data_IF_558304919021
#
_entry.id   IF_558304919021
#
_cell.length_a   1.000
_cell.length_b   1.000
_cell.length_c   1.000
_cell.angle_alpha   90.00
_cell.angle_beta   90.00
_cell.angle_gamma   90.00
#
_symmetry.space_group_name_H-M   'P 1'
#
loop_
_entity.id
_entity.type
_entity.pdbx_description
1 polymer ?
#
# COMPACT_ATOMS: atom_id res chain seq x y z
N UNK A 1 -11.06 -28.41 -4.70
CA UNK A 1 -12.28 -27.75 -4.72
C UNK A 1 -12.35 -27.04 -3.48
N UNK A 2 -11.88 -25.26 -3.51
CA UNK A 2 -11.88 -24.48 -2.56
C UNK A 2 -13.28 -24.13 -1.97
N UNK A 3 -13.06 -23.76 -0.96
CA UNK A 3 -13.94 -23.54 0.25
C UNK A 3 -14.62 -21.68 -0.30
N UNK A 4 -16.17 -22.59 -0.66
CA UNK A 4 -17.30 -21.22 -1.06
C UNK A 4 -16.84 -19.81 -0.27
N UNK A 5 -17.79 -18.79 -0.68
CA UNK A 5 -18.34 -17.83 0.01
C UNK A 5 -19.24 -18.14 0.33
N UNK A 6 -20.06 -17.36 1.54
CA UNK A 6 -21.79 -17.31 1.77
C UNK A 6 -21.82 -16.29 2.31
N UNK A 7 -22.83 -15.30 1.88
CA UNK A 7 -23.64 -13.69 3.32
C UNK A 7 -24.66 -13.73 2.59
N UNK A 8 -25.49 -13.30 3.38
CA UNK A 8 -26.61 -12.50 3.53
C UNK A 8 -26.52 -11.31 3.51
N UNK A 9 -27.35 -10.68 2.17
CA UNK A 9 -27.54 -9.32 2.11
C UNK A 9 -28.96 -8.82 2.48
N UNK A 10 -28.92 -7.69 3.12
CA UNK A 10 -29.87 -7.14 3.52
C UNK A 10 -30.10 -5.96 2.40
N UNK A 11 -31.18 -5.79 1.88
CA UNK A 11 -31.34 -4.42 1.00
C UNK A 11 -33.12 -4.60 0.96
N UNK A 12 -33.20 -3.21 1.38
CA UNK A 12 -34.97 -2.53 1.10
C UNK A 12 -36.01 -3.81 1.57
N UNK A 13 -35.69 -4.11 2.85
CA UNK A 13 -36.37 -5.34 3.60
C UNK A 13 -36.39 -6.40 3.16
N UNK A 14 -35.61 -6.93 2.11
CA UNK A 14 -35.11 -8.15 1.66
C UNK A 14 -33.91 -8.53 2.09
N UNK A 15 -34.16 -10.14 1.84
CA UNK A 15 -32.62 -10.55 2.62
C UNK A 15 -32.01 -11.63 1.01
N UNK A 16 -31.40 -11.33 0.67
CA UNK A 16 -30.73 -12.10 -0.54
C UNK A 16 -29.53 -13.12 0.00
N UNK A 17 -29.43 -14.24 -0.38
CA UNK A 17 -28.34 -15.47 -0.01
C UNK A 17 -27.18 -15.10 -1.18
N UNK A 18 -26.25 -14.94 -1.11
CA UNK A 18 -25.04 -14.97 -2.09
C UNK A 18 -24.02 -16.03 -1.48
N UNK A 19 -24.21 -17.05 -2.75
CA UNK A 19 -23.36 -17.81 -2.80
C UNK A 19 -22.01 -18.29 -3.79
N UNK A 20 -20.99 -18.46 -3.43
CA UNK A 20 -20.04 -18.70 -4.58
C UNK A 20 -18.82 -19.64 -4.47
N UNK A 21 -18.98 -20.57 -5.12
CA UNK A 21 -18.13 -21.68 -5.86
C UNK A 21 -17.29 -22.02 -6.94
N UNK A 22 -16.31 -22.63 -6.52
CA UNK A 22 -14.97 -23.16 -6.93
C UNK A 22 -15.84 -24.80 -7.94
N UNK A 23 -15.95 -25.03 -9.14
CA UNK A 23 -16.53 -26.25 -9.68
C UNK A 23 -15.26 -27.28 -10.03
N UNK A 24 -13.98 -26.77 -9.59
CA UNK A 24 -12.88 -27.41 -9.79
C UNK A 24 -11.98 -27.49 -11.06
N UNK A 25 -11.15 -27.89 -11.22
CA UNK A 25 -10.23 -27.88 -12.47
C UNK A 25 -10.62 -28.63 -13.21
N UNK A 26 -11.81 -29.95 -13.51
CA UNK A 26 -12.54 -30.76 -14.60
C UNK A 26 -13.56 -29.34 -14.88
N UNK A 27 -13.83 -28.63 -14.10
CA UNK A 27 -15.00 -27.84 -15.05
C UNK A 27 -14.35 -26.50 -14.61
N UNK A 28 -13.56 -25.57 -14.75
CA UNK A 28 -12.96 -24.61 -14.25
C UNK A 28 -13.75 -23.11 -14.38
N UNK A 29 -14.52 -23.39 -13.49
CA UNK A 29 -15.93 -22.49 -13.57
C UNK A 29 -15.80 -21.98 -12.10
N UNK A 30 -15.89 -21.02 -11.62
CA UNK A 30 -16.50 -19.90 -10.50
C UNK A 30 -18.23 -19.78 -10.77
N UNK A 31 -18.72 -20.55 -9.78
CA UNK A 31 -20.38 -20.05 -10.22
C UNK A 31 -20.78 -19.41 -8.72
N UNK A 32 -21.20 -17.82 -9.10
CA UNK A 32 -22.30 -17.62 -8.16
C UNK A 32 -24.08 -17.52 -7.99
N UNK A 33 -24.34 -17.92 -7.12
CA UNK A 33 -25.92 -18.08 -7.04
C UNK A 33 -26.41 -16.97 -6.19
N UNK A 34 -27.01 -16.37 -6.27
CA UNK A 34 -28.14 -15.01 -5.60
C UNK A 34 -29.51 -15.80 -5.09
N UNK A 35 -29.91 -16.13 -4.09
CA UNK A 35 -31.24 -16.55 -3.75
C UNK A 35 -32.14 -15.17 -3.20
N UNK A 36 -33.19 -15.06 -3.20
CA UNK A 36 -34.21 -14.28 -2.86
C UNK A 36 -35.52 -15.53 -2.44
N UNK A 37 -35.93 -15.51 -0.95
CA UNK A 37 -36.86 -16.63 -0.41
C UNK A 37 -36.70 -17.70 -0.78
N UNK A 38 -35.31 -18.26 -1.35
CA UNK A 38 -35.31 -19.85 -1.29
C UNK A 38 -35.35 -20.03 -2.90
N UNK A 39 -35.50 -19.21 -3.94
CA UNK A 39 -35.44 -19.04 -5.26
C UNK A 39 -34.18 -18.44 -5.84
N UNK A 40 -33.22 -18.77 -6.56
CA UNK A 40 -32.62 -18.52 -7.53
C UNK A 40 -32.85 -17.27 -8.43
N UNK A 41 -32.39 -16.07 -8.08
CA UNK A 41 -32.96 -14.86 -9.15
C UNK A 41 -31.73 -14.77 -10.00
N UNK A 42 -30.30 -15.20 -10.01
CA UNK A 42 -29.15 -14.97 -10.36
C UNK A 42 -28.11 -16.07 -10.36
N UNK A 43 -27.64 -16.25 -11.34
CA UNK A 43 -26.63 -17.16 -11.58
C UNK A 43 -25.45 -16.33 -12.59
N UNK A 44 -24.27 -16.23 -11.87
CA UNK A 44 -22.98 -16.22 -12.65
C UNK A 44 -22.03 -16.42 -12.94
N UNK A 45 -21.71 -17.57 -14.26
CA UNK A 45 -20.71 -18.09 -14.06
C UNK A 45 -19.19 -17.72 -14.81
N UNK A 46 -18.35 -17.76 -14.59
CA UNK A 46 -17.19 -17.26 -14.83
C UNK A 46 -15.76 -18.47 -15.19
N UNK A 47 -15.65 -18.33 -16.26
CA UNK A 47 -14.77 -19.64 -16.25
C UNK A 47 -13.32 -19.06 -16.44
N UNK A 48 -12.08 -20.14 -15.60
CA UNK A 48 -10.69 -19.66 -15.50
C UNK A 48 -9.87 -20.72 -16.28
N UNK A 49 -10.85 -21.32 -17.03
CA UNK A 49 -10.23 -22.82 -17.80
C UNK A 49 -8.75 -21.56 -19.01
N UNK A 50 -8.67 -20.63 -19.49
CA UNK A 50 -7.76 -19.75 -19.88
C UNK A 50 -6.23 -19.92 -18.75
N UNK A 51 -7.00 -19.68 -17.41
CA UNK A 51 -5.59 -19.55 -16.31
C UNK A 51 -5.09 -20.61 -16.13
N UNK A 52 -5.49 -21.68 -16.28
CA UNK A 52 -5.45 -23.19 -15.69
C UNK A 52 -4.41 -23.76 -17.32
N UNK A 53 -4.94 -23.32 -18.22
CA UNK A 53 -3.86 -23.56 -19.35
C UNK A 53 -2.94 -22.70 -19.78
N UNK A 54 -2.42 -21.60 -19.18
CA UNK A 54 -1.84 -20.93 -18.86
C UNK A 54 -0.98 -20.60 -18.09
N UNK A 55 -1.50 -21.10 -17.13
CA UNK A 55 -0.58 -21.33 -15.78
C UNK A 55 -0.60 -22.16 -15.12
N UNK A 56 -1.11 -23.01 -14.89
CA UNK A 56 -1.03 -24.35 -13.73
C UNK A 56 -2.71 -23.89 -13.43
N UNK A 57 -3.36 -24.75 -12.50
CA UNK A 57 -4.09 -24.70 -11.38
C UNK A 57 -3.38 -23.87 -10.11
N UNK A 58 -3.58 -22.26 -9.54
CA UNK A 58 -3.72 -21.57 -8.97
C UNK A 58 -4.16 -21.13 -7.88
N UNK A 59 -4.14 -22.13 -6.76
CA UNK A 59 -5.38 -22.15 -5.60
C UNK A 59 -5.89 -20.92 -5.27
N UNK A 60 -4.84 -20.03 -4.69
CA UNK A 60 -5.00 -18.40 -4.74
C UNK A 60 -5.61 -17.47 -5.27
N UNK A 61 -5.11 -17.77 -6.48
CA UNK A 61 -5.54 -17.07 -7.72
C UNK A 61 -7.47 -17.37 -7.91
N UNK A 62 -7.67 -18.67 -7.87
CA UNK A 62 -8.75 -19.26 -7.63
C UNK A 62 -10.01 -18.39 -6.80
N UNK A 63 -9.00 -18.54 -5.50
CA UNK A 63 -9.65 -17.63 -4.00
C UNK A 63 -10.04 -16.06 -4.48
N UNK A 64 -8.92 -15.89 -5.17
CA UNK A 64 -9.01 -14.06 -5.30
C UNK A 64 -10.60 -13.96 -6.28
N UNK A 65 -10.72 -14.64 -7.40
CA UNK A 65 -11.57 -14.65 -8.49
C UNK A 65 -12.89 -14.98 -7.80
N UNK A 66 -13.15 -15.82 -7.12
CA UNK A 66 -14.43 -16.44 -6.41
C UNK A 66 -14.51 -15.19 -5.23
N UNK A 67 -14.02 -14.61 -4.42
CA UNK A 67 -13.86 -13.63 -3.83
C UNK A 67 -14.25 -12.36 -4.43
N UNK A 68 -13.99 -11.50 -5.54
CA UNK A 68 -14.26 -10.83 -6.61
C UNK A 68 -15.37 -10.55 -7.09
N UNK A 69 -15.62 -12.58 -7.76
CA UNK A 69 -17.29 -12.41 -8.26
C UNK A 69 -18.70 -12.42 -7.13
N UNK A 70 -17.83 -12.93 -6.08
CA UNK A 70 -18.96 -12.44 -4.88
C UNK A 70 -19.01 -11.25 -4.26
N UNK A 71 -17.97 -10.28 -3.88
CA UNK A 71 -18.07 -8.63 -3.85
C UNK A 71 -19.08 -8.15 -4.97
N UNK A 72 -18.76 -8.30 -5.94
CA UNK A 72 -19.64 -7.80 -6.95
C UNK A 72 -21.06 -7.84 -6.92
N UNK A 73 -21.81 -9.80 -6.87
CA UNK A 73 -22.66 -9.57 -6.55
C UNK A 73 -23.62 -8.70 -5.30
N UNK A 74 -22.75 -8.72 -4.27
CA UNK A 74 -23.21 -8.18 -3.28
C UNK A 74 -23.22 -6.61 -3.52
N UNK A 75 -22.66 -5.86 -4.02
CA UNK A 75 -22.56 -4.57 -4.90
C UNK A 75 -24.01 -4.26 -5.54
N UNK A 76 -24.25 -5.59 -6.46
CA UNK A 76 -25.35 -5.53 -7.32
C UNK A 76 -26.54 -5.25 -6.83
N UNK A 77 -26.83 -6.06 -5.67
CA UNK A 77 -27.85 -6.15 -4.83
C UNK A 77 -27.77 -5.05 -3.83
N UNK A 78 -26.89 -4.52 -3.65
CA UNK A 78 -27.21 -3.35 -2.95
C UNK A 78 -27.13 -1.84 -3.75
N UNK A 79 -27.16 -2.07 -5.24
CA UNK A 79 -27.15 -1.08 -5.90
C UNK A 79 -28.96 -1.25 -6.92
N UNK A 80 -29.46 -2.20 -5.72
CA UNK A 80 -31.27 -2.25 -6.24
C UNK A 80 -31.25 -2.89 -7.39
N UNK A 81 -30.18 -3.86 -8.16
CA UNK A 81 -29.99 -4.64 -9.39
C UNK A 81 -31.49 -5.70 -9.79
N UNK A 82 -31.62 -6.32 -8.76
CA UNK A 82 -32.69 -7.36 -8.44
C UNK A 82 -34.17 -6.65 -7.84
N UNK A 83 -34.46 -5.32 -7.90
CA UNK A 83 -35.74 -5.38 -7.32
C UNK A 83 -37.06 -5.51 -8.18
N UNK A 84 -36.42 -5.64 -9.37
CA UNK A 84 -37.42 -5.86 -10.32
C UNK A 84 -38.28 -6.92 -11.35
N UNK A 85 -37.75 -7.99 -10.25
CA UNK A 85 -37.92 -9.59 -10.33
C UNK A 85 -37.11 -10.43 -11.44
N UNK A 86 -37.30 -11.73 -11.18
CA UNK A 86 -36.52 -12.32 -12.49
C UNK A 86 -36.11 -12.12 -13.63
N UNK A 87 -34.76 -11.41 -14.13
CA UNK A 87 -34.31 -11.10 -15.34
C UNK A 87 -34.88 -12.32 -16.66
N UNK A 88 -34.85 -11.94 -17.69
CA UNK A 88 -34.61 -13.60 -18.44
C UNK A 88 -33.21 -13.50 -18.65
N UNK A 89 -32.77 -14.88 -18.35
CA UNK A 89 -31.02 -15.49 -18.67
C UNK A 89 -30.92 -15.18 -20.01
N UNK A 90 -29.74 -14.37 -19.74
CA UNK A 90 -28.82 -13.30 -20.92
C UNK A 90 -28.15 -14.51 -21.34
N UNK A 91 -27.89 -14.80 -22.28
CA UNK A 91 -26.93 -15.64 -22.93
C UNK A 91 -25.52 -15.07 -22.26
N UNK A 92 -24.37 -16.09 -21.93
CA UNK A 92 -23.33 -15.02 -21.31
C UNK A 92 -22.61 -14.28 -22.77
N UNK A 93 -23.28 -12.90 -22.63
CA UNK A 93 -22.12 -11.67 -23.23
C UNK A 93 -20.52 -11.96 -22.85
N UNK A 94 -20.05 -12.55 -23.97
CA UNK A 94 -18.58 -12.33 -23.56
C UNK A 94 -17.90 -10.78 -23.14
N UNK A 95 -17.65 -11.30 -22.13
CA UNK A 95 -16.88 -9.79 -21.43
C UNK A 95 -16.63 -8.93 -22.29
N UNK A 96 -17.04 -7.33 -22.39
CA UNK A 96 -16.07 -6.67 -23.19
C UNK A 96 -14.68 -5.84 -23.31
N UNK A 97 -14.58 -6.69 -22.03
CA UNK A 97 -12.90 -6.60 -21.45
C UNK A 97 -12.22 -8.18 -21.24
N UNK A 98 -11.10 -8.39 -22.08
CA UNK A 98 -10.52 -9.70 -21.54
C UNK A 98 -10.15 -9.46 -20.07
N UNK A 99 -10.33 -10.82 -19.82
CA UNK A 99 -9.65 -11.22 -17.91
C UNK A 99 -8.29 -10.31 -17.54
N UNK A 100 -7.36 -10.15 -18.06
CA UNK A 100 -6.24 -9.83 -18.33
C UNK A 100 -6.68 -8.78 -18.27
N UNK A 101 -7.56 -7.60 -18.97
CA UNK A 101 -7.89 -5.95 -18.73
C UNK A 101 -8.59 -6.14 -17.22
N UNK A 102 -9.35 -6.52 -16.49
CA UNK A 102 -10.13 -6.78 -15.64
C UNK A 102 -9.15 -6.94 -14.49
N UNK A 103 -8.58 -8.02 -14.22
CA UNK A 103 -7.02 -8.27 -13.64
C UNK A 103 -6.53 -7.21 -13.67
N UNK A 104 -6.03 -6.18 -14.63
CA UNK A 104 -5.17 -4.99 -14.55
C UNK A 104 -6.01 -4.21 -14.16
N UNK A 105 -7.33 -3.74 -14.20
CA UNK A 105 -8.07 -2.66 -13.96
C UNK A 105 -8.14 -2.80 -12.26
N UNK A 106 -8.53 -4.27 -11.78
CA UNK A 106 -8.23 -4.64 -10.73
C UNK A 106 -7.15 -3.99 -9.16
N UNK A 107 -6.18 -4.77 -10.13
CA UNK A 107 -4.76 -4.44 -9.34
C UNK A 107 -4.23 -2.38 -9.51
N UNK A 108 -5.15 -2.05 -10.91
CA UNK A 108 -4.86 -0.49 -10.96
C UNK A 108 -5.44 -0.03 -10.30
N UNK A 109 -7.09 -0.52 -10.00
CA UNK A 109 -7.86 0.44 -8.68
C UNK A 109 -7.42 0.23 -7.34
N UNK A 110 -7.35 -1.31 -7.12
CA UNK A 110 -6.30 -1.16 -5.86
C UNK A 110 -4.89 -0.84 -5.46
N UNK A 111 -3.94 -0.54 -6.56
CA UNK A 111 -2.79 0.40 -6.33
C UNK A 111 -3.08 1.48 -6.42
N UNK A 112 -3.95 2.18 -6.78
CA UNK A 112 -4.68 3.80 -7.26
C UNK A 112 -5.27 4.11 -6.02
N UNK A 113 -6.09 3.14 -5.00
CA UNK A 113 -6.35 3.48 -3.76
C UNK A 113 -5.62 3.97 -3.16
N UNK A 114 -4.22 2.75 -2.77
CA UNK A 114 -2.81 2.98 -2.12
C UNK A 114 -2.18 4.06 -2.77
N UNK A 115 -2.30 5.03 -2.45
CA UNK A 115 -1.74 6.53 -2.54
C UNK A 115 -0.64 6.40 -2.42
N UNK A 116 0.89 6.16 -2.59
CA UNK A 116 2.20 6.78 -2.35
C UNK A 116 2.26 7.66 -1.41
N UNK A 117 3.29 7.54 -0.48
CA UNK A 117 3.28 8.27 0.89
C UNK A 117 4.30 9.06 0.40
N UNK A 118 4.65 10.36 1.01
CA UNK A 118 5.53 11.20 0.89
C UNK A 118 6.18 11.91 2.35
N UNK A 119 7.51 11.95 2.26
CA UNK A 119 8.06 12.89 3.38
C UNK A 119 7.66 14.30 2.80
N UNK A 120 7.91 15.16 3.98
CA UNK A 120 7.50 16.46 4.53
C UNK A 120 7.94 17.56 5.33
N UNK A 121 9.39 17.40 5.12
CA UNK A 121 10.32 18.43 6.01
C UNK A 121 11.07 19.40 5.30
N UNK A 122 11.70 20.58 6.25
CA UNK A 122 12.03 21.76 5.79
C UNK A 122 13.71 21.11 4.80
N UNK A 123 13.44 21.15 3.52
CA UNK A 123 14.16 21.06 2.53
C UNK A 123 15.50 22.02 2.49
N UNK A 124 15.66 23.43 2.96
CA UNK A 124 16.49 24.16 3.01
C UNK A 124 17.66 23.79 4.19
N UNK A 125 17.57 22.85 4.67
CA UNK A 125 18.24 22.43 5.73
C UNK A 125 19.43 21.30 5.20
N UNK A 126 21.10 21.92 6.14
CA UNK A 126 21.82 21.46 6.00
C UNK A 126 21.96 20.65 6.91
N UNK A 127 22.60 19.69 6.62
CA UNK A 127 22.99 18.53 7.55
C UNK A 127 24.46 18.68 8.32
N UNK A 128 25.47 18.82 8.96
CA UNK A 128 26.97 18.84 9.26
C UNK A 128 27.01 17.49 10.19
N UNK A 129 28.01 17.07 9.51
CA UNK A 129 28.57 15.96 10.59
C UNK A 129 28.91 16.78 11.80
N UNK A 130 28.83 15.50 13.54
CA UNK A 130 28.65 16.17 14.54
C UNK A 130 27.50 16.83 15.38
N UNK A 131 26.82 17.55 14.63
CA UNK A 131 25.38 18.72 15.25
C UNK A 131 24.65 17.73 15.34
N UNK A 132 23.84 18.38 16.40
CA UNK A 132 22.51 17.81 16.78
C UNK A 132 21.26 18.16 15.95
N UNK A 133 20.42 17.54 15.38
CA UNK A 133 19.64 17.78 14.77
C UNK A 133 17.98 17.32 15.60
N UNK A 134 17.28 18.30 15.28
CA UNK A 134 16.01 18.17 15.63
C UNK A 134 14.75 18.25 13.99
N UNK A 135 14.05 17.65 13.52
CA UNK A 135 13.99 17.03 12.34
C UNK A 135 12.59 16.69 12.43
N UNK A 136 11.22 17.83 12.39
CA UNK A 136 9.81 17.77 12.10
C UNK A 136 9.76 17.22 10.80
N UNK A 137 8.84 16.32 10.25
CA UNK A 137 8.95 15.45 9.38
C UNK A 137 7.28 15.33 9.75
N UNK A 138 6.80 15.35 8.43
CA UNK A 138 5.09 14.69 7.91
C UNK A 138 5.14 14.34 7.11
N UNK A 139 4.52 12.73 7.22
CA UNK A 139 4.35 11.88 6.36
C UNK A 139 2.65 12.12 5.82
N UNK A 140 2.88 12.54 4.50
CA UNK A 140 1.03 12.33 3.57
C UNK A 140 1.23 11.23 2.82
N UNK A 141 0.10 11.36 2.62
CA UNK A 141 0.08 10.73 0.94
C UNK A 141 -0.10 11.45 -0.18
N UNK A 142 0.34 11.00 -1.19
CA UNK A 142 1.41 11.73 -2.53
C UNK A 142 0.48 12.42 -3.36
N UNK A 143 -1.02 12.07 -3.36
CA UNK A 143 -2.03 12.34 -4.08
C UNK A 143 -2.76 13.32 -3.44
N UNK A 144 -3.19 13.15 -2.38
CA UNK A 144 -4.80 13.43 -1.75
C UNK A 144 -4.36 14.21 -0.84
N UNK A 145 -3.06 14.55 -0.58
CA UNK A 145 -2.13 15.29 0.62
C UNK A 145 -2.80 15.15 2.46
N UNK A 146 -3.54 13.39 1.91
CA UNK A 146 -3.31 13.26 3.51
C UNK A 146 -3.15 12.84 4.92
N UNK A 147 -2.67 13.26 5.23
CA UNK A 147 -2.05 12.64 7.17
C UNK A 147 -1.82 11.18 7.18
N UNK A 148 -0.88 10.69 7.34
CA UNK A 148 -0.72 9.18 7.49
C UNK A 148 0.06 9.02 8.92
N UNK A 149 -0.93 9.21 9.89
CA UNK A 149 -0.66 8.04 10.86
C UNK A 149 -0.36 7.12 11.54
N UNK A 150 0.46 6.56 12.21
CA UNK A 150 1.30 5.60 12.59
C UNK A 150 2.06 4.75 11.28
N UNK A 151 3.04 5.65 10.68
CA UNK A 151 3.93 5.53 9.71
C UNK A 151 5.54 5.72 10.61
N UNK A 152 6.11 4.74 10.04
CA UNK A 152 6.93 4.27 10.68
C UNK A 152 8.40 5.06 10.20
N UNK A 153 9.08 5.95 11.20
CA UNK A 153 10.08 7.03 10.01
C UNK A 153 11.68 6.41 10.94
N UNK A 154 12.54 6.68 10.17
CA UNK A 154 13.86 5.92 10.15
C UNK A 154 14.57 6.93 9.89
N UNK A 155 15.75 7.39 10.50
CA UNK A 155 17.12 8.09 10.07
C UNK A 155 18.01 7.07 10.29
N UNK A 156 18.53 6.77 9.39
CA UNK A 156 20.01 6.07 8.94
C UNK A 156 21.20 7.01 8.56
N UNK A 157 22.21 6.82 9.02
CA UNK A 157 23.40 7.24 8.59
C UNK A 157 24.33 6.02 7.78
N UNK A 158 24.35 6.53 6.31
CA UNK A 158 25.39 5.03 5.52
C UNK A 158 26.48 6.22 5.41
N UNK A 159 27.89 5.39 5.68
CA UNK A 159 29.29 5.88 5.29
C UNK A 159 30.11 4.85 4.71
N UNK A 160 31.24 5.54 4.04
CA UNK A 160 32.35 5.17 3.32
C UNK A 160 33.09 4.00 4.64
N UNK A 161 33.23 4.38 5.68
CA UNK A 161 34.50 4.14 6.82
C UNK A 161 33.25 3.72 7.72
N UNK A 162 32.28 3.19 8.40
CA UNK A 162 31.71 2.71 8.58
C UNK A 162 30.05 2.20 8.32
N UNK A 163 29.94 0.67 9.40
CA UNK A 163 28.63 0.28 8.77
C UNK A 163 27.56 0.91 9.01
N UNK A 164 26.34 0.92 8.06
CA UNK A 164 24.92 1.58 8.13
C UNK A 164 24.63 1.80 9.77
N UNK A 165 24.45 3.30 10.32
CA UNK A 165 23.90 3.45 11.77
C UNK A 165 22.33 3.77 11.89
N UNK A 166 21.53 3.30 12.63
CA UNK A 166 19.81 3.82 13.18
C UNK A 166 20.70 4.90 13.96
N UNK A 167 20.03 6.22 13.67
CA UNK A 167 20.64 7.48 14.76
C UNK A 167 19.21 7.61 15.34
N UNK A 168 18.09 7.19 14.91
CA UNK A 168 16.78 7.44 15.21
C UNK A 168 15.51 6.28 14.75
N UNK A 169 14.81 6.08 15.48
CA UNK A 169 13.32 5.57 15.16
C UNK A 169 12.11 6.39 15.56
N UNK A 170 10.77 6.33 14.84
CA UNK A 170 9.57 7.02 15.82
C UNK A 170 8.25 6.57 14.50
N UNK A 171 7.27 6.95 15.21
CA UNK A 171 5.80 6.51 14.54
C UNK A 171 5.72 8.03 14.66
N UNK A 172 4.43 8.55 13.12
CA UNK A 172 3.49 9.33 13.18
C UNK A 172 2.44 9.38 13.88
N UNK A 173 2.20 10.83 14.72
CA UNK A 173 0.96 10.70 15.15
C UNK A 173 -0.34 10.79 14.24
N UNK A 174 -1.55 11.07 14.93
CA UNK A 174 -2.48 11.52 14.15
C UNK A 174 -2.91 12.32 13.30
N UNK A 175 -1.95 13.39 13.18
CA UNK A 175 -1.54 14.61 12.37
C UNK A 175 -0.67 13.72 10.90
N UNK A 176 -0.01 12.37 11.43
CA UNK A 176 0.97 12.19 10.50
C UNK A 176 2.33 12.68 10.42
N UNK A 177 2.55 13.59 11.79
CA UNK A 177 3.67 14.24 12.12
C UNK A 177 4.54 13.58 13.29
N UNK A 178 6.25 13.60 12.98
CA UNK A 178 7.10 13.04 13.87
C UNK A 178 8.49 13.89 14.29
N UNK A 179 8.94 13.97 15.59
CA UNK A 179 9.83 14.93 15.59
C UNK A 179 11.00 13.85 15.76
N UNK A 180 11.94 13.96 14.88
CA UNK A 180 13.16 13.37 14.57
C UNK A 180 14.08 14.08 15.85
N UNK A 181 14.65 13.53 16.41
CA UNK A 181 15.72 14.08 17.34
C UNK A 181 16.98 13.12 17.11
N UNK A 182 18.18 13.23 16.57
CA UNK A 182 19.61 12.93 16.65
C UNK A 182 20.47 13.67 16.34
N UNK A 183 21.36 13.21 17.07
CA UNK A 183 22.88 13.77 16.96
C UNK A 183 23.94 12.91 15.58
N UNK A 184 24.37 13.74 14.73
CA UNK A 184 25.08 13.20 13.31
C UNK A 184 26.10 12.83 13.82
N UNK A 185 26.70 11.85 13.38
CA UNK A 185 28.49 11.00 13.95
C UNK A 185 29.12 11.89 12.83
N UNK A 186 30.48 11.76 13.48
CA UNK A 186 31.49 12.85 12.76
C UNK A 186 31.89 11.41 11.33
N UNK A 187 32.87 11.73 10.25
CA UNK A 187 33.68 10.70 9.63
C UNK A 187 34.62 11.47 9.10
N UNK A 188 35.85 11.47 10.03
CA UNK A 188 37.00 12.38 9.74
C UNK A 188 37.67 11.73 8.30
N UNK A 189 37.89 10.28 7.83
CA UNK A 189 38.28 9.50 6.85
C UNK A 189 37.32 9.36 5.74
N UNK A 190 36.25 10.02 5.50
CA UNK A 190 35.21 9.37 4.59
C UNK A 190 34.33 10.23 4.74
N UNK A 191 32.91 9.94 3.84
CA UNK A 191 31.66 10.29 3.37
C UNK A 191 30.81 10.09 4.45
N UNK A 192 29.99 10.99 4.61
CA UNK A 192 28.27 10.02 5.64
C UNK A 192 27.58 10.75 4.86
N UNK A 193 26.08 9.96 4.21
CA UNK A 193 25.00 10.33 3.90
C UNK A 193 23.77 10.08 4.83
N UNK A 194 22.89 10.72 5.21
CA UNK A 194 21.88 10.74 6.12
C UNK A 194 21.03 10.11 5.20
N UNK A 195 20.00 9.01 5.65
CA UNK A 195 19.08 8.37 4.95
C UNK A 195 17.64 8.61 5.78
N UNK A 196 16.27 9.26 5.35
CA UNK A 196 15.38 9.30 5.98
C UNK A 196 14.40 8.39 4.91
N UNK A 197 14.01 7.27 5.94
CA UNK A 197 12.86 6.54 5.20
C UNK A 197 11.66 6.53 6.28
N UNK A 198 10.58 6.85 5.34
CA UNK A 198 9.04 6.07 5.93
C UNK A 198 8.55 5.13 5.60
N UNK A 199 8.04 4.25 6.63
CA UNK A 199 7.55 2.78 5.92
C UNK A 199 5.90 3.14 6.33
N UNK A 200 4.77 2.57 5.83
CA UNK A 200 3.38 2.84 6.46
C UNK A 200 2.79 1.62 5.28
N UNK A 201 2.41 0.65 5.98
CA UNK A 201 2.07 -0.78 5.68
C UNK A 201 3.18 -1.25 4.47
N UNK A 202 2.60 -1.43 3.25
CA UNK A 202 3.03 -2.20 2.15
C UNK A 202 3.95 -0.90 0.99
N UNK A 203 3.79 0.66 1.98
CA UNK A 203 4.65 1.50 1.46
C UNK A 203 5.96 2.04 1.80
N UNK A 204 6.55 2.82 1.10
CA UNK A 204 8.05 3.05 1.13
C UNK A 204 8.53 4.34 0.99
N UNK A 205 8.95 5.30 1.70
CA UNK A 205 9.94 6.32 0.66
C UNK A 205 10.68 6.90 1.12
N UNK A 206 12.08 6.93 0.68
CA UNK A 206 13.27 7.41 1.12
C UNK A 206 13.83 8.44 0.54
N UNK A 207 14.52 8.92 1.51
CA UNK A 207 15.25 10.63 0.98
C UNK A 207 16.67 10.73 1.52
N UNK A 208 17.51 10.92 0.50
CA UNK A 208 18.98 11.15 1.00
C UNK A 208 19.54 12.17 0.77
N UNK A 209 20.41 12.65 2.27
CA UNK A 209 21.23 13.81 2.17
C UNK A 209 22.62 13.63 2.78
N UNK A 210 23.23 14.39 1.51
CA UNK A 210 25.01 14.23 1.55
C UNK A 210 25.26 15.28 3.06
N UNK A 211 26.25 14.40 4.13
CA UNK A 211 26.58 15.51 5.16
C UNK A 211 27.50 16.18 4.71
N UNK A 212 27.00 17.49 5.43
CA UNK A 212 28.38 18.56 5.35
C UNK A 212 29.71 18.53 6.46
N UNK A 213 30.60 18.44 5.98
CA UNK A 213 31.55 18.28 6.91
C UNK A 213 31.67 19.40 7.87
N UNK A 214 32.06 19.06 9.09
CA UNK A 214 32.00 20.10 10.41
C UNK A 214 33.19 21.24 9.49
N UNK A 215 33.02 22.22 9.63
CA UNK A 215 34.18 23.16 9.34
C UNK A 215 35.65 22.65 10.55
N UNK A 216 36.78 22.53 10.11
CA UNK A 216 37.83 22.95 10.41
C UNK A 216 38.20 24.22 11.27
N UNK A 217 38.22 23.99 12.63
CA UNK A 217 38.80 25.07 13.46
C UNK A 217 40.20 25.50 13.12
N UNK A 218 40.44 26.63 12.07
CA UNK A 218 41.43 27.20 11.52
C UNK A 218 42.19 27.41 13.18
N UNK A 219 43.64 27.31 12.92
CA UNK A 219 44.16 27.62 13.74
C UNK A 219 44.14 28.58 14.49
N UNK A 220 43.53 28.52 15.84
CA UNK A 220 43.42 30.18 16.59
C UNK A 220 44.92 30.29 16.99
N UNK A 221 45.17 31.73 16.10
CA UNK A 221 45.78 32.87 16.28
C UNK A 221 46.27 33.21 17.43
N UNK A 222 47.15 32.77 18.47
CA UNK A 222 47.66 32.65 20.02
C UNK A 222 48.05 34.55 19.45
N UNK A 223 47.49 35.20 19.55
CA UNK A 223 48.04 36.50 20.05
C UNK A 223 48.78 36.39 21.04
N UNK A 224 50.14 36.40 20.98
CA UNK A 224 51.21 36.04 21.95
C UNK A 224 51.65 37.54 22.60
N UNK A 225 50.55 38.26 23.35
CA UNK A 225 50.93 39.40 23.90
C UNK A 225 52.55 39.51 24.94
N UNK A 226 53.68 40.03 23.86
CA UNK A 226 54.95 40.25 24.35
C UNK A 226 55.39 41.46 24.86
N UNK A 227 55.04 41.86 25.95
CA UNK A 227 55.72 42.87 26.16
C UNK A 227 57.48 43.24 25.69
N UNK A 228 57.55 44.33 25.95
CA UNK A 228 59.31 44.46 25.16
C UNK A 228 59.59 45.43 24.76
#
# INVERSE_FOLDING_TARGET
>A
MLTGFNTDVKHNGKVYHVQTEDKGASNPVIETLIYLGGEIIEARRTSYKDLLEKRGFQPLLIYRLMEQQHKMAIADIREGRFESGPLPAQPPTPPAKSLDEVILEYLRAQAQQREAIQLQYDRDRTFQEGSSVELPVSVTTEKSGQPVAGAHVVARVISTVRPVMTLWEGYTDDRGQVIARFRLPEFPDGMGALLIQAFYQDRAVEEKHLLMKAPVPGPSKKKSAGVG
#
